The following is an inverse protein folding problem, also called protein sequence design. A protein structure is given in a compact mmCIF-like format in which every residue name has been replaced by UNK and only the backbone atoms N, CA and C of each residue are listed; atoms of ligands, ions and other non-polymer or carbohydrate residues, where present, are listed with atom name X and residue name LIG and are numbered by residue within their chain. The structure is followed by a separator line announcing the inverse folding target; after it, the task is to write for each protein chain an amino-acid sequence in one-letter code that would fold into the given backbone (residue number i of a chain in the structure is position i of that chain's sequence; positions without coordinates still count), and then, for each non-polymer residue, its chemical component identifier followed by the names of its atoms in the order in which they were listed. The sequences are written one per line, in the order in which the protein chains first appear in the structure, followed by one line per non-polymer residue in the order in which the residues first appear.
data_IF_223616543179
#
_entry.id   IF_223616543179
#
_cell.length_a   1.000
_cell.length_b   1.000
_cell.length_c   1.000
_cell.angle_alpha   90.00
_cell.angle_beta   90.00
_cell.angle_gamma   90.00
#
_symmetry.space_group_name_H-M   'P 1'
#
loop_
_entity.id
_entity.type
_entity.pdbx_description
1 polymer ?
#
# COMPACT_ATOMS: atom_id res chain seq x y z
N UNK A 1 -60.94 1.54 29.67
CA UNK A 1 -59.49 1.54 29.75
C UNK A 1 -58.48 0.96 29.01
N UNK A 2 -58.28 0.72 27.79
CA UNK A 2 -57.07 0.57 26.78
C UNK A 2 -56.92 1.33 25.45
N UNK A 3 -56.08 2.11 25.81
CA UNK A 3 -55.04 3.12 25.22
C UNK A 3 -54.39 2.36 24.70
N UNK A 4 -54.18 1.40 23.58
CA UNK A 4 -53.29 1.32 22.42
C UNK A 4 -52.12 0.78 22.63
N UNK A 5 -51.54 0.01 23.21
CA UNK A 5 -49.89 0.04 23.50
C UNK A 5 -49.24 -0.32 23.01
N UNK A 6 -49.66 -0.41 21.36
CA UNK A 6 -48.86 -0.81 19.86
C UNK A 6 -48.44 0.86 19.65
N UNK A 7 -49.45 1.53 19.91
CA UNK A 7 -49.10 3.26 18.95
C UNK A 7 -48.20 3.90 19.77
N UNK A 8 -47.94 3.86 21.37
CA UNK A 8 -47.04 4.66 21.92
C UNK A 8 -45.67 3.63 21.81
N UNK A 9 -45.67 2.17 21.65
CA UNK A 9 -44.51 1.56 21.58
C UNK A 9 -43.66 1.89 19.85
N UNK A 10 -44.63 1.52 18.98
CA UNK A 10 -44.06 2.70 17.13
C UNK A 10 -43.82 4.24 17.88
N UNK A 11 -44.54 4.72 18.43
CA UNK A 11 -44.14 6.03 18.80
C UNK A 11 -42.73 6.38 19.41
N UNK A 12 -42.40 5.33 20.55
CA UNK A 12 -41.55 5.24 21.02
C UNK A 12 -40.25 4.86 20.15
N UNK A 13 -39.78 3.78 19.48
CA UNK A 13 -39.10 3.36 18.17
C UNK A 13 -38.77 4.26 17.36
N UNK A 14 -39.87 5.49 16.93
CA UNK A 14 -39.21 6.30 15.39
C UNK A 14 -38.66 7.11 16.45
N UNK A 15 -39.06 7.30 17.86
CA UNK A 15 -38.14 9.25 18.57
C UNK A 15 -36.77 8.08 18.80
N UNK A 16 -36.66 6.88 19.28
CA UNK A 16 -35.34 6.62 19.32
C UNK A 16 -34.49 6.44 18.41
N UNK A 17 -35.35 6.21 17.38
CA UNK A 17 -34.26 6.16 16.03
C UNK A 17 -34.37 7.60 15.29
N UNK A 18 -34.74 8.10 15.40
CA UNK A 18 -34.93 9.97 15.38
C UNK A 18 -33.55 10.57 16.25
N UNK A 19 -33.80 10.27 17.52
CA UNK A 19 -32.68 10.65 18.25
C UNK A 19 -31.40 10.25 18.11
N UNK A 20 -31.49 8.70 17.67
CA UNK A 20 -30.07 7.92 17.48
C UNK A 20 -29.36 8.71 15.53
N UNK A 21 -30.15 9.10 15.08
CA UNK A 21 -29.92 9.77 14.05
C UNK A 21 -29.26 10.99 14.17
N UNK A 22 -29.71 11.69 14.88
CA UNK A 22 -29.51 13.17 15.28
C UNK A 22 -28.34 12.97 16.03
N UNK A 23 -28.04 12.29 17.12
CA UNK A 23 -27.16 11.72 17.77
C UNK A 23 -25.69 11.60 17.20
N UNK A 24 -25.74 10.90 16.05
CA UNK A 24 -24.84 10.34 15.08
C UNK A 24 -24.10 11.45 14.27
N UNK A 25 -25.28 12.54 13.84
CA UNK A 25 -24.79 14.11 13.13
C UNK A 25 -24.21 14.88 13.96
N UNK A 26 -24.80 14.93 15.24
CA UNK A 26 -24.39 15.52 16.46
C UNK A 26 -22.75 15.02 17.15
N UNK A 27 -22.60 13.86 16.90
CA UNK A 27 -21.26 13.00 17.17
C UNK A 27 -20.24 13.48 16.09
N UNK A 28 -21.03 13.07 14.51
CA UNK A 28 -20.13 13.72 13.53
C UNK A 28 -20.01 14.85 13.30
N UNK A 29 -20.32 15.75 13.46
CA UNK A 29 -20.12 17.31 13.45
C UNK A 29 -18.93 17.82 14.79
N UNK A 30 -19.23 17.35 15.89
CA UNK A 30 -18.29 17.36 16.79
C UNK A 30 -16.67 16.66 16.53
N UNK A 31 -17.07 15.70 16.34
CA UNK A 31 -16.06 14.75 15.58
C UNK A 31 -15.28 15.45 14.55
N UNK A 32 -15.95 16.37 13.63
CA UNK A 32 -15.34 17.19 12.33
C UNK A 32 -15.15 18.47 12.83
N UNK A 33 -15.67 18.66 13.69
CA UNK A 33 -14.87 20.11 14.33
C UNK A 33 -13.75 20.46 15.15
N UNK A 34 -13.80 19.24 16.17
CA UNK A 34 -12.52 18.68 16.45
C UNK A 34 -10.95 18.01 15.94
N UNK A 35 -11.76 17.67 14.16
CA UNK A 35 -10.85 17.34 13.42
C UNK A 35 -9.95 18.70 12.55
N UNK A 36 -10.71 19.74 12.59
CA UNK A 36 -10.47 20.78 12.22
C UNK A 36 -9.82 21.83 13.06
N UNK A 37 -10.19 21.84 14.31
CA UNK A 37 -9.73 22.61 15.13
C UNK A 37 -8.01 21.60 15.83
N UNK A 38 -7.90 20.17 15.59
CA UNK A 38 -6.74 19.68 15.07
C UNK A 38 -6.06 20.25 14.15
N UNK A 39 -6.71 20.40 13.15
CA UNK A 39 -5.75 20.64 12.37
C UNK A 39 -5.36 21.81 12.07
N UNK A 40 -5.81 23.26 12.47
CA UNK A 40 -5.58 24.44 12.38
C UNK A 40 -3.81 24.70 13.43
N UNK A 41 -3.96 23.45 14.43
CA UNK A 41 -2.68 23.81 15.80
C UNK A 41 -1.44 23.07 15.15
N UNK A 42 -1.74 22.10 14.04
CA UNK A 42 -1.03 21.34 14.10
C UNK A 42 0.46 22.09 13.16
N UNK A 43 -0.24 22.93 12.11
CA UNK A 43 1.06 24.43 11.27
C UNK A 43 1.71 24.76 12.68
N UNK A 44 1.08 24.83 13.47
CA UNK A 44 2.16 26.27 14.39
C UNK A 44 2.88 25.20 15.34
N UNK A 45 2.98 23.46 15.32
CA UNK A 45 3.63 22.91 15.94
C UNK A 45 4.88 22.34 15.29
N UNK A 46 4.59 22.89 13.76
CA UNK A 46 5.29 21.90 12.27
C UNK A 46 6.28 22.09 12.41
N UNK A 47 7.17 20.88 12.28
CA UNK A 47 8.72 20.58 12.55
C UNK A 47 9.04 20.87 10.98
N UNK A 48 10.85 21.19 11.10
CA UNK A 48 11.21 21.18 9.82
C UNK A 48 11.24 19.86 9.02
N UNK A 49 11.04 19.30 7.77
CA UNK A 49 10.64 18.60 6.36
C UNK A 49 11.84 18.18 5.60
N UNK A 50 12.88 19.16 5.73
CA UNK A 50 14.09 18.63 4.83
C UNK A 50 15.14 18.54 5.70
N UNK A 51 15.19 17.55 6.66
CA UNK A 51 15.96 16.89 7.47
C UNK A 51 17.13 16.83 7.06
N UNK A 52 18.68 17.23 7.07
CA UNK A 52 19.55 17.24 7.24
C UNK A 52 20.41 15.87 8.18
N UNK A 53 19.62 15.47 9.10
CA UNK A 53 20.73 14.25 10.11
C UNK A 53 20.90 13.31 9.61
N UNK A 54 22.16 13.17 9.50
CA UNK A 54 23.09 11.92 8.59
C UNK A 54 22.36 10.73 9.44
N UNK A 55 22.11 9.45 8.99
CA UNK A 55 21.79 8.32 9.58
C UNK A 55 22.13 6.98 8.77
N UNK A 56 22.48 5.93 9.44
CA UNK A 56 22.17 4.67 8.28
C UNK A 56 21.64 3.53 9.19
N UNK A 57 21.48 2.43 8.02
CA UNK A 57 21.13 1.02 8.84
C UNK A 57 21.81 0.31 7.62
N UNK A 58 22.11 -1.30 8.21
CA UNK A 58 21.96 -2.39 7.48
C UNK A 58 21.48 -3.21 7.88
N UNK A 59 20.59 -4.30 7.60
CA UNK A 59 20.07 -5.38 8.49
C UNK A 59 19.72 -6.61 7.32
N UNK A 60 20.29 -7.65 7.83
CA UNK A 60 19.94 -9.09 7.62
C UNK A 60 18.74 -9.54 7.24
N UNK A 61 18.44 -9.77 6.28
CA UNK A 61 16.67 -10.05 6.04
C UNK A 61 17.07 -11.69 5.53
N UNK A 62 16.62 -12.72 6.37
CA UNK A 62 16.05 -13.88 5.68
C UNK A 62 15.24 -14.15 5.47
N UNK A 63 14.65 -14.38 3.96
CA UNK A 63 13.92 -14.45 3.25
C UNK A 63 13.17 -15.95 2.66
N UNK A 64 11.88 -16.35 2.18
CA UNK A 64 11.33 -17.52 2.24
C UNK A 64 10.36 -17.04 0.61
N UNK A 65 10.32 -16.96 -0.42
CA UNK A 65 9.49 -16.64 -1.36
C UNK A 65 8.86 -17.97 -1.82
N UNK A 66 7.54 -18.38 -1.82
CA UNK A 66 7.30 -19.95 -2.44
C UNK A 66 6.88 -19.65 -3.67
N UNK A 67 7.65 -21.12 -4.46
CA UNK A 67 7.92 -21.28 -5.49
C UNK A 67 9.50 -21.02 -5.82
N UNK A 68 9.89 -19.79 -5.31
CA UNK A 68 10.94 -18.98 -6.06
C UNK A 68 12.16 -19.39 -5.27
N UNK A 69 11.93 -20.03 -3.72
CA UNK A 69 13.29 -20.34 -2.99
C UNK A 69 13.28 -19.52 -1.59
N UNK A 70 14.01 -19.42 -0.72
CA UNK A 70 14.92 -19.25 0.10
C UNK A 70 16.42 -18.29 0.04
N UNK A 71 16.42 -17.74 0.87
CA UNK A 71 18.14 -17.04 1.12
C UNK A 71 18.06 -16.13 1.98
N UNK A 72 18.58 -15.14 1.92
CA UNK A 72 19.40 -14.27 2.66
C UNK A 72 19.73 -12.54 1.84
N UNK A 73 18.75 -11.90 2.29
CA UNK A 73 19.13 -10.46 1.71
C UNK A 73 19.55 -9.84 3.01
N UNK A 74 19.96 -8.50 2.33
CA UNK A 74 20.87 -7.09 3.32
C UNK A 74 20.19 -5.95 2.77
N UNK A 75 19.56 -5.52 3.94
CA UNK A 75 18.59 -4.15 3.25
C UNK A 75 20.13 -3.24 4.00
N UNK A 76 20.31 -2.51 2.99
CA UNK A 76 21.42 -0.81 3.85
C UNK A 76 20.90 0.29 3.19
N UNK A 77 21.04 0.83 3.86
CA UNK A 77 20.15 2.45 3.50
C UNK A 77 21.02 3.81 4.92
N UNK A 78 21.55 4.65 3.81
CA UNK A 78 22.38 5.87 4.42
C UNK A 78 21.16 7.20 3.73
N UNK A 79 21.07 8.36 5.03
CA UNK A 79 20.32 9.20 5.12
C UNK A 79 21.11 10.84 4.69
N UNK A 80 20.64 11.51 4.41
CA UNK A 80 20.73 12.66 4.48
C UNK A 80 22.40 12.86 3.86
N UNK A 81 22.78 12.11 3.29
CA UNK A 81 24.58 11.85 2.62
C UNK A 81 24.97 13.45 2.31
N UNK A 82 25.45 13.67 2.99
CA UNK A 82 26.17 15.01 2.50
C UNK A 82 27.40 15.10 1.48
N UNK A 83 27.13 16.01 0.67
CA UNK A 83 28.05 16.05 -0.36
C UNK A 83 29.34 17.25 0.19
N UNK A 84 30.61 16.56 0.22
CA UNK A 84 31.55 17.18 1.03
C UNK A 84 30.96 17.87 2.47
N UNK A 85 31.05 19.64 2.01
CA UNK A 85 30.45 20.10 3.43
C UNK A 85 28.82 20.45 2.99
N UNK A 86 28.27 20.47 2.07
CA UNK A 86 26.73 20.48 2.10
C UNK A 86 25.84 19.81 2.08
N UNK A 87 25.06 19.96 3.39
CA UNK A 87 24.39 18.92 4.12
C UNK A 87 22.97 18.74 2.59
N UNK A 88 22.18 17.78 2.95
CA UNK A 88 21.75 17.85 1.80
C UNK A 88 20.09 16.48 2.43
N UNK A 89 19.58 16.25 1.98
CA UNK A 89 18.14 15.51 1.65
C UNK A 89 18.45 13.81 1.12
N UNK A 90 19.74 13.69 0.67
CA UNK A 90 19.91 12.62 -0.51
C UNK A 90 19.69 11.41 1.06
N UNK A 91 18.87 10.61 0.51
CA UNK A 91 19.10 9.17 0.69
C UNK A 91 19.47 7.85 -0.24
N UNK A 92 19.77 7.30 0.26
CA UNK A 92 20.54 5.94 -0.48
C UNK A 92 20.21 4.23 -0.04
N UNK A 93 19.62 4.02 -0.91
CA UNK A 93 19.10 2.54 -0.18
C UNK A 93 19.52 1.43 -1.01
N UNK A 94 19.91 0.39 -0.64
CA UNK A 94 20.23 -1.14 -1.06
C UNK A 94 19.32 -2.31 -0.63
N UNK A 95 19.13 -3.19 -1.46
CA UNK A 95 18.57 -4.33 -1.37
C UNK A 95 19.68 -5.18 -1.69
N UNK A 96 20.18 -6.49 -1.20
CA UNK A 96 20.57 -7.40 -2.06
C UNK A 96 20.35 -8.38 -1.56
N UNK A 97 19.97 -9.66 -2.74
CA UNK A 97 19.60 -10.83 -2.12
C UNK A 97 20.15 -11.83 -3.29
N UNK A 98 20.32 -13.07 -1.76
CA UNK A 98 21.53 -14.34 -2.83
C UNK A 98 20.66 -15.30 -1.79
N UNK A 99 21.34 -16.63 -2.56
CA UNK A 99 20.30 -17.92 -2.20
C UNK A 99 19.80 -18.66 -3.65
N UNK A 100 18.71 -18.59 -3.20
CA UNK A 100 17.56 -19.29 -4.64
C UNK A 100 17.38 -18.38 -5.24
N UNK A 101 17.29 -16.75 -5.87
CA UNK A 101 17.44 -15.67 -5.87
C UNK A 101 18.22 -15.44 -5.79
N UNK A 102 18.67 -14.57 -6.78
CA UNK A 102 19.64 -13.77 -6.73
C UNK A 102 19.07 -12.45 -7.21
N UNK A 103 19.32 -11.27 -6.85
CA UNK A 103 19.25 -9.65 -7.28
C UNK A 103 19.61 -8.81 -6.40
N UNK A 104 19.16 -7.54 -6.94
CA UNK A 104 18.91 -6.48 -5.72
C UNK A 104 18.32 -5.13 -6.44
N UNK A 105 18.27 -4.23 -5.47
CA UNK A 105 17.38 -2.94 -6.18
C UNK A 105 18.19 -1.76 -5.43
N UNK A 106 18.49 -1.01 -6.35
CA UNK A 106 19.48 0.31 -5.54
C UNK A 106 18.33 1.47 -5.84
N UNK A 107 18.33 2.73 -5.22
CA UNK A 107 17.36 3.68 -5.20
C UNK A 107 18.04 4.63 -4.13
N UNK A 108 17.92 5.91 -4.77
CA UNK A 108 18.16 7.26 -4.72
C UNK A 108 16.74 8.39 -4.20
N UNK A 109 16.64 8.91 -3.12
CA UNK A 109 15.17 9.07 -3.07
C UNK A 109 15.82 10.72 -2.02
N UNK A 110 14.66 11.73 -2.48
CA UNK A 110 14.94 13.35 -2.14
C UNK A 110 16.07 13.73 -2.64
N UNK A 111 16.17 13.26 -3.70
CA UNK A 111 17.66 14.05 -4.55
C UNK A 111 17.24 15.81 -4.60
N UNK A 112 17.64 16.55 -4.23
CA UNK A 112 17.57 17.70 -4.32
C UNK A 112 17.85 18.33 -5.80
N UNK A 113 17.37 18.62 -6.48
CA UNK A 113 17.94 18.97 -7.70
C UNK A 113 17.40 20.56 -7.52
N UNK A 114 16.75 21.10 -7.23
CA UNK A 114 16.65 23.05 -6.53
C UNK A 114 16.16 22.22 -4.92
N UNK A 115 17.37 22.45 -4.12
CA UNK A 115 17.04 22.59 -2.82
C UNK A 115 15.89 23.54 -2.39
N UNK A 116 14.79 21.87 -1.79
CA UNK A 116 13.51 22.22 -1.09
C UNK A 116 12.44 22.91 -1.98
N UNK A 117 12.60 22.30 -3.05
CA UNK A 117 11.84 22.90 -4.33
C UNK A 117 11.68 21.71 -5.64
N UNK A 118 12.48 21.20 -5.86
CA UNK A 118 12.58 20.15 -6.83
C UNK A 118 13.38 19.03 -6.41
N UNK A 119 12.50 17.90 -6.37
CA UNK A 119 13.06 16.38 -5.78
C UNK A 119 13.61 15.39 -7.04
N UNK A 120 14.09 14.69 -6.54
CA UNK A 120 14.20 13.52 -7.60
C UNK A 120 14.43 12.49 -6.93
N UNK A 121 13.68 11.49 -6.98
CA UNK A 121 13.68 9.75 -6.56
C UNK A 121 14.29 8.90 -7.95
N UNK A 122 15.06 7.97 -7.52
CA UNK A 122 15.45 7.09 -8.78
C UNK A 122 15.80 6.30 -8.32
N UNK A 123 15.27 4.94 -9.13
CA UNK A 123 16.30 3.69 -8.39
C UNK A 123 15.80 2.76 -9.40
N UNK A 124 16.32 1.15 -9.25
CA UNK A 124 16.50 0.49 -10.37
C UNK A 124 16.19 -0.66 -9.19
N UNK A 125 16.14 -2.55 -10.00
CA UNK A 125 16.66 -3.76 -9.51
C UNK A 125 16.36 -4.93 -10.23
N UNK A 126 16.90 -5.47 -10.35
CA UNK A 126 17.15 -7.00 -10.58
C UNK A 126 17.15 -8.21 -10.08
N UNK A 127 16.37 -8.79 -10.51
CA UNK A 127 15.93 -10.30 -10.05
C UNK A 127 16.30 -11.37 -11.38
N UNK A 128 17.13 -13.00 -11.09
CA UNK A 128 16.72 -13.97 -11.57
C UNK A 128 15.33 -14.73 -11.84
N UNK A 129 15.20 -14.52 -10.79
CA UNK A 129 13.83 -15.24 -10.00
C UNK A 129 12.83 -14.33 -9.25
N UNK A 130 11.95 -14.74 -9.67
CA UNK A 130 10.70 -14.27 -8.64
C UNK A 130 9.39 -15.12 -8.83
N UNK A 131 8.05 -14.60 -8.23
CA UNK A 131 6.75 -15.48 -7.98
C UNK A 131 5.82 -14.35 -7.32
N UNK A 132 4.47 -14.71 -7.30
CA UNK A 132 3.56 -14.26 -6.70
C UNK A 132 2.42 -15.45 -7.40
N UNK A 133 0.84 -15.37 -6.19
CA UNK A 133 -0.03 -16.11 -5.75
C UNK A 133 -0.90 -15.53 -6.76
N UNK A 134 -1.49 -16.00 -8.04
CA UNK A 134 -2.57 -15.75 -8.80
C UNK A 134 -3.73 -16.39 -8.45
N UNK A 135 -4.68 -15.64 -7.16
CA UNK A 135 -5.68 -16.18 -7.15
C UNK A 135 -6.76 -16.39 -8.19
N UNK A 136 -7.41 -17.83 -7.80
CA UNK A 136 -8.52 -18.16 -9.08
C UNK A 136 -10.07 -17.26 -8.77
N UNK A 137 -10.47 -16.82 -7.62
CA UNK A 137 -11.04 -15.41 -7.14
C UNK A 137 -10.62 -14.76 -6.60
N UNK A 138 -10.32 -13.71 -6.78
CA UNK A 138 -9.60 -12.22 -6.38
C UNK A 138 -10.42 -11.48 -5.06
N UNK A 139 -11.77 -12.21 -5.34
CA UNK A 139 -13.12 -11.36 -4.39
C UNK A 139 -12.65 -11.55 -2.56
N UNK A 140 -13.26 -10.99 -1.86
CA UNK A 140 -13.16 -11.11 -0.65
C UNK A 140 -13.77 -12.29 -0.10
N UNK A 141 -14.90 -13.03 -0.35
CA UNK A 141 -15.16 -14.29 -0.12
C UNK A 141 -14.08 -15.68 -0.33
N UNK A 142 -13.15 -15.59 -1.27
CA UNK A 142 -12.53 -16.23 -1.95
C UNK A 142 -11.47 -17.39 -1.21
N UNK A 143 -11.46 -18.64 -1.33
CA UNK A 143 -10.74 -19.63 -0.69
C UNK A 143 -9.24 -19.00 -0.86
N UNK A 144 -8.37 -18.89 0.61
CA UNK A 144 -7.09 -18.84 0.48
C UNK A 144 -6.09 -19.67 -0.12
N UNK A 145 -6.90 -20.64 -0.26
CA UNK A 145 -6.11 -22.48 -0.65
C UNK A 145 -5.81 -22.41 -2.63
N UNK A 146 -7.07 -21.32 -2.68
CA UNK A 146 -7.57 -21.92 -4.42
C UNK A 146 -6.28 -20.59 -4.81
N UNK A 147 -5.00 -20.76 -5.21
CA UNK A 147 -4.24 -20.57 -6.45
C UNK A 147 -3.33 -21.16 -6.97
N UNK A 148 -2.68 -20.54 -7.60
CA UNK A 148 -1.41 -20.76 -8.62
C UNK A 148 -0.41 -19.99 -8.38
N UNK A 149 0.97 -20.61 -8.21
CA UNK A 149 2.07 -19.56 -8.18
C UNK A 149 2.49 -19.01 -9.78
N UNK A 150 3.03 -17.79 -9.98
CA UNK A 150 3.46 -17.66 -11.25
C UNK A 150 5.26 -17.44 -11.02
N UNK A 151 5.23 -17.67 -11.33
CA UNK A 151 7.60 -18.25 -11.47
C UNK A 151 7.79 -16.60 -12.81
N UNK A 152 8.36 -16.26 -12.50
CA UNK A 152 8.93 -14.80 -12.90
C UNK A 152 10.86 -15.18 -13.29
N UNK A 153 10.95 -14.78 -14.68
CA UNK A 153 12.52 -15.02 -14.70
C UNK A 153 12.79 -13.34 -15.18
N UNK A 154 14.27 -12.89 -15.03
CA UNK A 154 14.72 -12.01 -15.93
C UNK A 154 14.14 -10.98 -15.80
N UNK A 155 13.60 -10.60 -13.95
CA UNK A 155 12.93 -9.43 -13.91
C UNK A 155 13.79 -8.10 -13.72
N UNK A 156 13.33 -7.11 -13.93
CA UNK A 156 14.24 -5.50 -13.92
C UNK A 156 13.03 -5.00 -14.08
N UNK A 157 13.19 -3.58 -12.92
CA UNK A 157 12.59 -2.31 -13.14
C UNK A 157 13.46 -1.12 -12.59
N UNK A 158 12.53 -0.16 -13.27
CA UNK A 158 13.12 1.05 -12.68
C UNK A 158 11.73 2.31 -12.34
N UNK A 159 12.15 3.03 -11.90
CA UNK A 159 11.44 3.90 -11.55
C UNK A 159 12.01 5.50 -11.53
N UNK A 160 11.78 6.32 -11.36
CA UNK A 160 11.73 7.80 -11.69
C UNK A 160 10.58 8.34 -11.45
N UNK A 161 10.59 9.34 -9.83
CA UNK A 161 9.71 10.46 -9.32
C UNK A 161 10.25 11.84 -9.28
N UNK A 162 9.68 12.50 -10.31
CA UNK A 162 9.48 14.01 -9.77
C UNK A 162 8.72 14.56 -9.32
N UNK A 163 9.29 15.86 -7.95
CA UNK A 163 8.12 15.84 -7.14
C UNK A 163 9.03 17.51 -7.02
N UNK A 164 8.15 18.35 -7.36
CA UNK A 164 7.62 19.69 -6.87
C UNK A 164 7.03 20.06 -5.15
N UNK A 165 7.50 20.76 -4.61
CA UNK A 165 7.24 20.82 -3.51
C UNK A 165 6.89 22.60 -3.23
N UNK A 166 5.56 22.91 -2.15
CA UNK A 166 5.43 23.59 -2.20
C UNK A 166 5.66 24.14 -0.69
N UNK A 167 5.69 25.18 0.08
CA UNK A 167 4.60 25.59 1.25
C UNK A 167 5.64 24.49 2.53
N UNK A 168 6.80 24.37 2.45
CA UNK A 168 7.54 23.52 3.52
C UNK A 168 6.99 22.24 3.51
N UNK A 169 7.05 21.15 2.05
CA UNK A 169 6.10 20.42 2.16
C UNK A 169 4.88 20.26 2.43
N UNK A 170 4.03 21.32 2.23
CA UNK A 170 2.63 21.34 2.63
C UNK A 170 1.95 20.58 1.26
N UNK A 171 2.61 20.90 0.42
CA UNK A 171 1.77 20.39 -0.99
C UNK A 171 2.85 20.60 -1.97
N UNK A 172 3.01 18.68 -2.19
CA UNK A 172 3.75 17.87 -3.28
C UNK A 172 2.78 18.00 -4.66
N UNK A 173 3.54 18.50 -5.77
CA UNK A 173 3.30 17.86 -7.09
C UNK A 173 3.86 16.82 -7.79
N UNK A 174 3.52 15.59 -7.99
CA UNK A 174 4.70 14.55 -8.12
C UNK A 174 4.12 14.01 -10.41
N UNK A 175 5.03 13.55 -10.47
CA UNK A 175 4.76 12.36 -11.56
C UNK A 175 5.84 11.16 -11.27
N UNK A 176 5.49 9.81 -11.93
CA UNK A 176 5.96 8.82 -11.15
C UNK A 176 6.33 8.08 -12.45
N UNK A 177 6.88 7.51 -13.00
CA UNK A 177 7.07 6.76 -14.33
C UNK A 177 8.44 5.54 -13.45
N UNK A 178 7.24 4.12 -14.53
CA UNK A 178 7.86 3.16 -13.96
C UNK A 178 8.27 2.50 -15.29
N UNK A 179 9.67 1.45 -15.43
CA UNK A 179 9.52 0.57 -16.48
C UNK A 179 9.65 -0.80 -16.56
N UNK A 180 8.98 -1.94 -16.28
CA UNK A 180 9.25 -3.39 -15.79
C UNK A 180 9.39 -3.81 -16.91
N UNK A 181 10.29 -4.99 -16.52
CA UNK A 181 10.46 -5.75 -17.43
C UNK A 181 10.51 -7.37 -16.87
N UNK A 182 9.72 -8.44 -17.31
CA UNK A 182 9.88 -9.46 -16.86
C UNK A 182 9.08 -10.88 -17.95
N UNK A 183 9.90 -12.20 -17.33
CA UNK A 183 9.72 -13.31 -18.09
C UNK A 183 8.73 -14.07 -17.01
N UNK A 184 7.16 -14.66 -17.90
CA UNK A 184 6.68 -15.75 -16.75
C UNK A 184 7.46 -17.49 -17.54
N UNK A 185 7.70 -17.94 -16.60
CA UNK A 185 8.69 -19.08 -16.86
C UNK A 185 7.81 -20.39 -16.25
N UNK A 186 7.07 -20.76 -15.39
CA UNK A 186 6.28 -21.35 -15.01
C UNK A 186 4.67 -20.84 -14.36
N UNK A 187 4.11 -21.60 -14.05
CA UNK A 187 2.98 -22.02 -13.18
C UNK A 187 2.63 -23.02 -12.83
N UNK A 188 2.70 -22.61 -11.44
CA UNK A 188 2.86 -24.30 -10.58
C UNK A 188 1.58 -24.36 -9.35
N UNK A 189 0.74 -25.19 -8.81
CA UNK A 189 0.18 -25.50 -8.02
C UNK A 189 0.46 -24.56 -6.77
N UNK A 190 -0.36 -24.74 -5.78
CA UNK A 190 0.27 -24.61 -4.28
C UNK A 190 1.39 -25.41 -3.53
N UNK A 191 1.33 -26.49 -4.20
CA UNK A 191 2.20 -27.18 -3.25
C UNK A 191 3.65 -27.48 -4.18
N UNK A 192 3.42 -26.73 -5.63
CA UNK A 192 4.89 -26.10 -5.94
C UNK A 192 5.02 -27.58 -7.73
N UNK A 193 4.26 -28.40 -7.77
CA UNK A 193 4.07 -29.29 -8.92
C UNK A 193 3.57 -28.05 -10.20
N UNK A 194 4.40 -28.90 -11.07
CA UNK A 194 4.30 -28.05 -12.58
C UNK A 194 2.72 -28.05 -13.49
N UNK A 195 2.01 -27.07 -13.63
CA UNK A 195 1.14 -26.90 -14.12
C UNK A 195 1.24 -26.69 -15.59
N UNK A 196 2.21 -25.28 -15.56
CA UNK A 196 2.21 -24.74 -16.80
C UNK A 196 3.43 -24.69 -16.89
N UNK A 197 4.42 -24.52 -18.09
CA UNK A 197 5.78 -23.92 -18.35
C UNK A 197 5.19 -22.90 -19.89
N UNK A 198 6.08 -21.87 -19.28
CA UNK A 198 5.75 -20.66 -19.92
C UNK A 198 6.69 -19.99 -20.35
N UNK A 199 7.44 -19.20 -21.67
CA UNK A 199 8.23 -18.46 -22.21
C UNK A 199 7.73 -16.70 -22.46
N UNK A 200 6.86 -16.21 -21.86
CA UNK A 200 6.45 -14.99 -22.15
C UNK A 200 7.08 -14.12 -21.52
N UNK A 201 7.86 -13.05 -22.52
CA UNK A 201 8.28 -12.18 -22.33
C UNK A 201 7.28 -11.23 -21.75
N UNK A 202 7.17 -9.95 -20.78
CA UNK A 202 6.14 -8.84 -20.52
C UNK A 202 7.19 -7.57 -20.52
N UNK A 203 6.43 -6.54 -21.18
CA UNK A 203 7.44 -4.99 -20.76
C UNK A 203 6.20 -3.72 -21.09
N UNK A 204 6.42 -3.29 -19.89
CA UNK A 204 5.45 -2.22 -19.58
C UNK A 204 6.18 -0.93 -18.78
N UNK A 205 5.52 0.14 -19.53
CA UNK A 205 6.31 1.44 -19.20
C UNK A 205 4.58 1.70 -18.44
N UNK A 206 4.81 2.45 -17.01
CA UNK A 206 3.46 3.36 -16.65
C UNK A 206 4.15 4.29 -16.18
N UNK A 207 3.03 5.32 -15.84
CA UNK A 207 2.84 6.31 -15.74
C UNK A 207 1.88 6.89 -14.53
N UNK A 208 2.10 7.63 -13.34
CA UNK A 208 1.05 8.25 -12.54
C UNK A 208 1.11 10.02 -12.25
N UNK A 209 0.52 10.59 -11.90
CA UNK A 209 0.61 12.26 -11.95
C UNK A 209 -0.21 11.91 -10.44
N UNK A 210 0.54 13.07 -9.61
CA UNK A 210 -0.47 13.01 -8.48
C UNK A 210 -0.24 14.47 -7.60
N UNK A 211 -1.15 14.48 -6.38
CA UNK A 211 -0.17 15.38 -5.37
C UNK A 211 -0.48 15.20 -3.84
N UNK A 212 -0.27 15.47 -3.00
CA UNK A 212 -0.10 15.22 -1.83
C UNK A 212 -0.55 16.48 -0.84
N UNK A 213 -1.40 16.60 0.20
CA UNK A 213 -1.56 17.63 1.10
C UNK A 213 -1.61 17.46 2.20
N UNK A 214 0.10 17.68 2.66
CA UNK A 214 0.25 17.75 3.93
C UNK A 214 -0.54 19.05 4.95
N UNK A 215 -1.18 18.89 5.45
CA UNK A 215 -1.49 19.33 6.76
C UNK A 215 -0.71 18.77 8.16
N UNK A 216 0.19 18.21 8.43
CA UNK A 216 0.22 17.33 9.87
C UNK A 216 1.43 18.79 10.53
N UNK A 217 1.48 18.25 11.64
CA UNK A 217 2.71 18.62 12.45
C UNK A 217 4.15 18.37 12.28
N UNK A 218 4.11 16.96 12.00
CA UNK A 218 5.25 16.40 11.42
C UNK A 218 4.90 15.19 10.14
N UNK A 219 5.79 15.09 8.93
CA UNK A 219 5.74 14.71 8.00
C UNK A 219 6.04 12.98 8.36
N UNK A 220 7.04 12.73 9.01
CA UNK A 220 7.49 11.31 8.93
C UNK A 220 6.72 10.27 10.15
N UNK A 221 6.44 11.42 11.26
CA UNK A 221 5.59 11.16 12.48
C UNK A 221 4.48 11.95 13.01
N UNK A 222 3.40 12.30 12.18
CA UNK A 222 2.69 13.03 12.31
C UNK A 222 1.40 12.88 14.23
N UNK A 223 1.33 13.47 14.76
CA UNK A 223 0.75 13.49 15.98
C UNK A 223 -0.43 14.12 15.94
N UNK A 224 -0.70 14.85 14.67
CA UNK A 224 -1.85 16.12 14.87
C UNK A 224 -1.93 16.32 13.34
N UNK A 225 -3.52 16.55 12.88
CA UNK A 225 -3.45 17.00 11.49
C UNK A 225 -3.84 16.64 10.75
N UNK A 226 -3.59 16.29 9.07
CA UNK A 226 -4.60 16.00 7.82
C UNK A 226 -3.56 15.94 7.13
N UNK A 227 -3.29 14.47 6.10
CA UNK A 227 -2.43 14.09 5.35
C UNK A 227 -4.12 13.58 4.21
N UNK A 228 -3.16 14.24 2.75
CA UNK A 228 -4.56 13.95 1.46
C UNK A 228 -3.49 13.54 0.33
N UNK A 229 -3.61 12.45 0.06
CA UNK A 229 -2.86 11.86 -0.73
C UNK A 229 -3.79 11.49 -2.41
N UNK A 230 -3.53 12.19 -3.53
CA UNK A 230 -4.49 11.64 -4.73
C UNK A 230 -3.43 10.93 -5.76
N UNK A 231 -3.31 10.06 -6.47
CA UNK A 231 -3.14 9.51 -8.15
C UNK A 231 -3.62 9.61 -8.77
N UNK A 232 -3.67 9.66 -10.34
CA UNK A 232 -3.99 9.08 -11.55
C UNK A 232 -2.89 8.67 -12.12
N UNK A 233 -3.58 7.25 -12.64
CA UNK A 233 -2.49 6.44 -13.41
C UNK A 233 -3.71 5.88 -14.41
N UNK A 234 -2.63 6.10 -15.45
CA UNK A 234 -3.31 5.88 -17.27
C UNK A 234 -2.95 4.73 -17.87
N UNK A 235 -4.32 3.60 -18.06
CA UNK A 235 -3.74 2.19 -18.52
C UNK A 235 -4.21 2.38 -19.81
N UNK A 236 -3.38 2.86 -21.15
CA UNK A 236 -3.65 3.23 -22.63
C UNK A 236 -3.73 1.54 -22.69
N UNK A 237 -4.74 0.78 -23.34
CA UNK A 237 -4.95 -0.36 -24.37
C UNK A 237 -3.53 -0.91 -24.96
N UNK A 238 -3.42 -1.85 -24.77
CA UNK A 238 -1.52 -2.40 -24.99
C UNK A 238 -2.12 -2.92 -26.51
N UNK A 239 -3.29 -4.00 -26.72
CA UNK A 239 -3.86 -4.11 -27.87
C UNK A 239 -5.35 -3.76 -28.17
N UNK A 240 -5.87 -4.21 -29.55
CA UNK A 240 -7.65 -3.82 -29.68
C UNK A 240 -8.16 -4.93 -29.11
N UNK A 241 -7.71 -5.79 -28.05
CA UNK A 241 -8.52 -6.37 -27.22
C UNK A 241 -8.59 -6.11 -25.67
N UNK A 242 -7.35 -5.17 -25.71
CA UNK A 242 -7.35 -4.80 -24.63
C UNK A 242 -8.36 -3.62 -23.71
N UNK A 243 -8.80 -3.89 -22.61
CA UNK A 243 -9.40 -2.47 -22.22
C UNK A 243 -8.45 -1.34 -21.85
N UNK A 244 -9.10 -0.23 -22.23
CA UNK A 244 -8.53 1.48 -21.91
C UNK A 244 -9.06 1.79 -20.84
N UNK A 245 -8.60 1.99 -19.63
CA UNK A 245 -9.01 2.44 -18.57
C UNK A 245 -7.96 3.94 -17.89
N UNK A 246 -8.17 4.20 -16.70
CA UNK A 246 -7.08 5.01 -16.01
C UNK A 246 -7.96 4.40 -14.61
N UNK A 247 -6.97 4.66 -13.21
CA UNK A 247 -6.81 4.31 -11.99
C UNK A 247 -6.62 5.58 -11.30
N UNK A 248 -8.04 5.72 -10.26
CA UNK A 248 -7.74 7.13 -9.14
C UNK A 248 -8.00 6.93 -7.65
N UNK A 249 -6.63 6.88 -6.92
CA UNK A 249 -6.65 6.38 -5.98
C UNK A 249 -6.72 7.58 -4.91
N UNK A 250 -7.57 7.71 -3.67
CA UNK A 250 -7.68 8.91 -3.14
C UNK A 250 -6.85 7.95 -1.49
N UNK A 251 -6.08 8.75 -0.81
CA UNK A 251 -5.76 8.30 0.70
C UNK A 251 -5.74 9.39 1.19
N UNK A 252 -6.14 9.13 2.58
CA UNK A 252 -6.59 10.40 3.29
C UNK A 252 -6.48 10.10 4.92
N UNK A 253 -5.37 10.33 5.51
CA UNK A 253 -5.36 10.03 6.67
C UNK A 253 -5.63 11.23 7.88
N UNK A 254 -6.00 11.16 8.83
CA UNK A 254 -6.13 12.23 10.07
C UNK A 254 -5.29 11.68 11.04
N UNK A 255 -4.71 12.54 11.90
CA UNK A 255 -4.11 12.06 13.49
C UNK A 255 -4.91 13.22 14.53
N UNK A 256 -4.96 12.59 15.42
CA UNK A 256 -5.50 13.27 16.81
C UNK A 256 -4.57 12.45 17.95
N UNK A 257 -4.28 13.80 18.35
CA UNK A 257 -3.36 13.92 19.56
C UNK A 257 -4.34 13.41 20.70
N UNK A 258 -3.77 11.83 21.44
CA UNK A 258 -4.39 11.32 22.87
C UNK A 258 -3.34 11.29 23.72
N UNK A 259 -3.92 11.14 25.03
CA UNK A 259 -2.78 11.20 26.64
C UNK A 259 -1.91 12.61 26.57
N UNK A 260 -1.03 12.34 27.09
CA UNK A 260 0.61 13.61 26.90
C UNK A 260 0.62 13.75 25.62
N UNK A 261 1.20 12.65 24.85
CA UNK A 261 1.96 12.23 23.88
C UNK A 261 1.87 11.15 22.68
N UNK A 262 0.74 10.58 23.04
CA UNK A 262 0.12 9.72 21.75
C UNK A 262 0.05 10.28 20.94
N UNK A 263 -0.90 8.92 20.22
CA UNK A 263 -1.38 9.09 18.88
C UNK A 263 -2.54 8.39 18.28
N UNK A 264 -4.09 8.45 17.99
CA UNK A 264 -4.40 8.17 16.63
C UNK A 264 -4.73 8.42 15.54
N UNK A 265 -4.39 7.27 14.53
CA UNK A 265 -4.20 7.60 12.89
C UNK A 265 -5.83 7.09 12.85
N UNK A 266 -6.39 7.76 11.89
CA UNK A 266 -7.69 7.17 10.95
C UNK A 266 -7.28 7.53 9.29
N UNK A 267 -7.55 6.42 8.99
CA UNK A 267 -7.03 6.18 7.66
C UNK A 267 -8.25 5.93 7.01
N UNK A 268 -8.73 6.55 5.87
CA UNK A 268 -9.20 5.92 4.59
C UNK A 268 -8.17 6.02 3.04
N UNK A 269 -9.09 4.87 2.48
CA UNK A 269 -8.12 4.49 1.14
C UNK A 269 -9.39 4.11 -0.06
N UNK A 270 -9.22 4.76 -1.06
CA UNK A 270 -10.10 3.78 -2.19
C UNK A 270 -9.30 4.86 -3.40
N UNK A 271 -9.68 3.33 -4.49
CA UNK A 271 -9.01 3.11 -5.56
C UNK A 271 -9.85 2.65 -6.67
N UNK A 272 -10.22 3.44 -7.86
CA UNK A 272 -11.52 2.93 -8.74
C UNK A 272 -10.88 2.93 -9.81
N UNK A 273 -10.98 2.18 -10.99
CA UNK A 273 -10.67 1.47 -12.28
C UNK A 273 -11.63 2.31 -12.85
N UNK A 274 -11.71 3.13 -13.65
CA UNK A 274 -12.89 3.62 -15.10
C UNK A 274 -11.99 3.48 -16.72
N UNK A 275 -13.16 3.01 -17.02
CA UNK A 275 -13.03 2.00 -18.04
C UNK A 275 -13.67 2.81 -19.21
N UNK A 276 -12.40 3.67 -20.16
CA UNK A 276 -12.89 4.23 -21.43
C UNK A 276 -13.23 3.75 -22.32
N UNK A 277 -12.97 2.81 -22.60
CA UNK A 277 -13.31 1.50 -23.63
C UNK A 277 -13.00 0.24 -23.09
N UNK A 278 -13.86 -0.81 -23.05
CA UNK A 278 -13.83 -2.17 -23.13
C UNK A 278 -13.06 -2.84 -24.48
N UNK A 279 -12.27 -3.87 -23.31
CA UNK A 279 -11.27 -5.10 -24.47
C UNK A 279 -12.60 -6.09 -24.79
N UNK A 280 -11.54 -7.34 -25.63
CA UNK A 280 -12.84 -8.40 -25.50
C UNK A 280 -13.46 -9.36 -24.49
N UNK A 281 -14.53 -9.13 -24.28
CA UNK A 281 -15.16 -9.93 -23.19
C UNK A 281 -15.90 -10.78 -23.58
N UNK A 282 -15.83 -11.32 -24.77
CA UNK A 282 -16.06 -12.72 -25.19
C UNK A 282 -15.47 -14.13 -24.25
N UNK A 283 -16.09 -14.65 -23.71
CA UNK A 283 -15.39 -15.48 -22.78
C UNK A 283 -14.43 -16.94 -23.66
N UNK A 284 -15.67 -16.93 -24.63
CA UNK A 284 -15.22 -18.37 -25.51
C UNK A 284 -13.70 -18.44 -26.15
N UNK A 285 -13.72 -16.97 -26.95
CA UNK A 285 -12.33 -16.22 -27.34
C UNK A 285 -11.22 -16.70 -26.54
N UNK A 286 -11.27 -15.48 -25.15
CA UNK A 286 -10.78 -15.77 -23.51
C UNK A 286 -9.85 -16.75 -23.34
N UNK A 287 -10.94 -17.78 -23.73
CA UNK A 287 -10.46 -19.13 -23.57
C UNK A 287 -9.80 -19.81 -24.47
N UNK A 288 -9.90 -19.48 -25.60
CA UNK A 288 -9.36 -20.13 -27.01
C UNK A 288 -7.87 -19.65 -26.83
N UNK A 289 -7.76 -18.28 -26.61
CA UNK A 289 -6.40 -17.43 -26.28
C UNK A 289 -5.79 -17.46 -25.54
N UNK A 290 -6.54 -18.11 -23.68
CA UNK A 290 -5.25 -18.28 -23.03
C UNK A 290 -5.07 -19.69 -23.30
N UNK A 291 -5.55 -20.77 -23.73
CA UNK A 291 -5.25 -22.03 -24.20
C UNK A 291 -4.07 -22.29 -25.31
N UNK A 292 -4.25 -20.89 -26.82
CA UNK A 292 -3.07 -21.00 -27.56
C UNK A 292 -1.48 -20.62 -26.76
N UNK A 293 -1.92 -19.76 -25.86
CA UNK A 293 -0.52 -19.18 -25.08
C UNK A 293 0.38 -20.23 -23.80
N UNK A 294 -0.79 -21.32 -24.13
CA UNK A 294 -0.36 -22.59 -23.18
C UNK A 294 0.93 -23.87 -23.86
N UNK A 295 1.97 -23.94 -23.22
CA UNK A 295 3.14 -24.47 -23.82
C UNK A 295 2.79 -26.44 -23.94
N UNK A 296 2.79 -26.69 -22.87
CA UNK A 296 2.54 -27.95 -21.85
C UNK A 296 1.79 -27.99 -20.95
N UNK A 297 1.05 -29.34 -20.56
CA UNK A 297 0.41 -29.20 -19.46
C UNK A 297 -0.93 -28.51 -18.99
N UNK A 298 -1.74 -28.03 -19.51
CA UNK A 298 -2.85 -27.17 -20.10
C UNK A 298 -4.02 -27.46 -19.02
N UNK A 299 -4.13 -27.26 -17.54
CA UNK A 299 -5.12 -27.51 -17.14
C UNK A 299 -6.88 -26.72 -17.38
N UNK A 300 -7.65 -27.26 -18.19
CA UNK A 300 -8.56 -26.59 -18.34
C UNK A 300 -9.60 -25.69 -17.35
N UNK A 301 -9.50 -25.86 -16.58
CA UNK A 301 -9.76 -25.39 -15.16
C UNK A 301 -9.41 -23.83 -14.58
N UNK A 302 -7.95 -24.01 -14.69
CA UNK A 302 -7.13 -22.71 -14.83
C UNK A 302 -7.03 -21.71 -15.92
N UNK A 303 -7.31 -22.77 -17.22
CA UNK A 303 -7.12 -21.64 -18.24
C UNK A 303 -8.78 -20.91 -18.47
N UNK A 304 -9.93 -21.50 -17.80
CA UNK A 304 -10.98 -21.12 -17.78
C UNK A 304 -11.38 -19.54 -16.52
N UNK A 305 -10.05 -19.58 -15.46
CA UNK A 305 -10.06 -18.94 -14.48
C UNK A 305 -9.41 -17.56 -14.74
N UNK A 306 -8.03 -17.87 -15.83
CA UNK A 306 -7.51 -16.80 -16.19
C UNK A 306 -8.02 -16.26 -17.28
N UNK A 307 -8.83 -16.63 -18.25
CA UNK A 307 -9.92 -15.95 -19.32
C UNK A 307 -11.21 -15.29 -18.49
N UNK A 308 -11.78 -15.87 -16.68
CA UNK A 308 -12.43 -14.98 -16.38
C UNK A 308 -12.04 -14.24 -15.62
N UNK A 309 -10.74 -13.71 -15.42
CA UNK A 309 -9.94 -13.07 -14.99
C UNK A 309 -10.03 -11.92 -15.66
N UNK A 310 -9.29 -11.83 -17.15
CA UNK A 310 -9.07 -11.67 -18.67
C UNK A 310 -10.64 -10.57 -18.73
N UNK A 311 -11.81 -11.59 -18.45
CA UNK A 311 -12.98 -10.73 -19.12
C UNK A 311 -13.65 -9.67 -18.27
N UNK A 312 -13.47 -9.99 -16.39
CA UNK A 312 -13.32 -8.92 -15.88
C UNK A 312 -12.77 -7.84 -15.75
N UNK A 313 -10.92 -7.99 -16.25
CA UNK A 313 -10.13 -6.71 -16.19
C UNK A 313 -10.47 -6.07 -17.59
N UNK A 314 -10.82 -6.80 -18.84
CA UNK A 314 -11.30 -6.16 -20.25
C UNK A 314 -12.44 -5.77 -20.18
N UNK A 315 -13.75 -5.96 -19.08
CA UNK A 315 -15.06 -5.37 -18.56
C UNK A 315 -14.77 -4.07 -17.68
N UNK A 316 -14.26 -4.07 -16.85
CA UNK A 316 -14.00 -3.62 -15.49
C UNK A 316 -13.10 -2.50 -15.15
N UNK A 317 -11.82 -2.53 -15.57
CA UNK A 317 -10.24 -2.31 -15.25
C UNK A 317 -10.39 -2.92 -14.17
N UNK A 318 -9.24 -2.81 -13.23
CA UNK A 318 -8.18 -2.98 -12.11
C UNK A 318 -7.86 -1.57 -11.53
N UNK A 319 -8.00 -1.67 -9.94
CA UNK A 319 -7.77 -0.55 -9.02
C UNK A 319 -6.68 -0.63 -8.20
N UNK A 320 -6.49 -2.11 -8.38
CA UNK A 320 -5.32 -2.84 -7.43
C UNK A 320 -5.63 -3.42 -6.81
N UNK A 321 -4.87 -3.78 -5.33
CA UNK A 321 -4.99 -5.22 -4.39
C UNK A 321 -5.21 -4.58 -2.79
N UNK A 322 -5.29 -5.28 -1.97
CA UNK A 322 -5.61 -5.62 -0.60
C UNK A 322 -4.82 -6.83 0.01
N UNK A 323 -3.96 -6.62 1.14
CA UNK A 323 -3.22 -7.78 1.55
C UNK A 323 -1.55 -7.01 1.43
N UNK A 324 -1.08 -7.23 2.42
CA UNK A 324 0.34 -6.89 2.17
C UNK A 324 0.86 -5.82 3.03
N UNK A 325 1.84 -5.18 3.22
CA UNK A 325 2.39 -4.29 4.13
C UNK A 325 1.51 -2.71 4.43
N UNK A 326 0.99 -2.27 3.81
CA UNK A 326 0.13 -1.27 3.21
C UNK A 326 -1.26 -1.74 4.27
N UNK A 327 -2.03 -2.42 4.00
CA UNK A 327 -3.45 -2.52 4.15
C UNK A 327 -4.12 -4.00 4.04
N UNK A 328 -4.57 -4.64 5.21
CA UNK A 328 -4.88 -5.86 5.65
C UNK A 328 -3.82 -6.61 5.41
N UNK A 329 -3.05 -6.54 6.25
CA UNK A 329 -1.52 -6.55 6.88
C UNK A 329 -1.53 -8.32 7.13
N UNK A 330 -2.55 -8.95 7.91
CA UNK A 330 -2.58 -10.05 8.18
C UNK A 330 -2.66 -11.12 6.58
N UNK A 331 -2.92 -10.26 5.52
CA UNK A 331 -3.13 -11.22 4.29
C UNK A 331 -1.90 -11.36 3.59
N UNK A 332 -1.99 -11.72 2.64
CA UNK A 332 -0.38 -11.95 1.58
C UNK A 332 -1.06 -11.05 0.48
N UNK A 333 0.50 -10.24 0.24
CA UNK A 333 0.59 -9.52 -0.77
C UNK A 333 -0.25 -9.47 -2.24
N UNK A 334 -1.59 -8.65 -2.46
CA UNK A 334 -2.41 -8.65 -3.70
C UNK A 334 -3.42 -9.91 -3.03
N UNK A 335 -3.69 -10.38 -2.41
CA UNK A 335 -5.14 -11.37 -2.01
C UNK A 335 -6.00 -11.43 -2.62
N UNK A 336 -6.65 -9.94 -2.34
CA UNK A 336 -7.48 -9.25 -2.71
C UNK A 336 -7.47 -8.36 -4.17
N UNK A 337 -7.97 -8.35 -5.14
CA UNK A 337 -8.05 -6.99 -6.55
C UNK A 337 -9.73 -7.16 -6.82
N UNK A 338 -9.33 -6.18 -7.33
CA UNK A 338 -11.05 -5.42 -7.89
C UNK A 338 -10.91 -3.94 -9.02
N UNK A 339 -11.84 -3.85 -9.30
CA UNK A 339 -11.66 -2.64 -10.16
C UNK A 339 -12.35 -1.66 -9.33
N UNK A 340 -12.48 -1.96 -8.39
CA UNK A 340 -13.08 -0.71 -6.99
C UNK A 340 -12.24 -1.29 -5.62
N UNK A 341 -11.34 -1.01 -4.71
CA UNK A 341 -11.13 -0.89 -3.69
C UNK A 341 -11.83 -0.34 -2.77
N UNK A 342 -11.77 -0.52 -1.44
CA UNK A 342 -11.86 0.52 -0.58
C UNK A 342 -11.38 -0.20 1.07
N UNK A 343 -10.85 0.85 1.52
CA UNK A 343 -10.21 0.46 3.26
C UNK A 343 -10.25 1.60 4.45
N UNK A 344 -10.36 1.21 5.24
CA UNK A 344 -10.21 1.85 6.19
C UNK A 344 -9.27 1.50 7.49
N UNK A 345 -8.62 2.13 8.46
CA UNK A 345 -7.60 2.03 9.27
C UNK A 345 -7.96 2.56 10.18
N UNK A 346 -7.57 2.00 11.96
CA UNK A 346 -7.31 3.08 13.21
C UNK A 346 -5.79 2.15 13.61
N UNK A 347 -5.21 3.33 14.15
CA UNK A 347 -4.25 2.63 14.93
C UNK A 347 -3.71 3.95 15.76
N UNK A 348 -3.84 3.05 16.99
CA UNK A 348 -3.25 4.11 17.98
C UNK A 348 -1.83 3.60 18.74
N UNK A 349 -1.16 5.23 18.32
CA UNK A 349 0.37 4.60 18.81
C UNK A 349 0.39 5.25 20.43
N UNK A 350 1.08 4.06 21.10
CA UNK A 350 0.94 4.27 22.71
C UNK A 350 2.69 5.01 22.05
N UNK A 351 3.28 6.20 23.02
CA UNK A 351 4.23 6.87 22.69
C UNK A 351 4.58 6.44 24.11
N UNK A 352 6.04 6.00 23.95
CA UNK A 352 6.69 5.35 25.41
C UNK A 352 7.95 6.47 25.47
N UNK A 353 8.19 7.05 25.07
CA UNK A 353 9.06 8.24 24.54
C UNK A 353 9.26 8.88 23.63
N UNK A 354 9.78 10.47 24.07
CA UNK A 354 9.97 11.39 22.97
C UNK A 354 11.40 11.75 23.39
N UNK A 355 12.30 11.01 23.65
CA UNK A 355 13.64 11.61 24.16
C UNK A 355 14.18 11.59 22.83
N UNK A 356 15.29 12.40 22.66
CA UNK A 356 15.97 12.75 21.72
C UNK A 356 17.13 12.08 22.19
N UNK A 357 17.91 10.63 21.38
CA UNK A 357 18.48 9.82 21.89
C UNK A 357 19.44 9.48 20.67
N UNK A 358 20.99 10.55 20.99
CA UNK A 358 21.69 9.78 19.46
C UNK A 358 22.23 7.93 20.06
N UNK A 359 22.50 7.43 18.88
CA UNK A 359 23.08 6.11 19.17
C UNK A 359 23.26 5.65 17.98
N UNK A 360 24.88 4.48 17.70
CA UNK A 360 26.16 4.77 17.37
C UNK A 360 26.20 3.19 17.40
N UNK A 361 25.50 1.88 16.74
CA UNK A 361 26.04 1.39 17.01
C UNK A 361 26.38 -0.14 15.42
N UNK A 362 27.39 -0.82 15.29
CA UNK A 362 27.79 -1.15 14.21
C UNK A 362 27.01 -1.58 13.10
N UNK A 363 25.85 -1.48 13.20
CA UNK A 363 24.76 -1.85 12.20
C UNK A 363 23.66 -0.91 12.08
N UNK A 364 23.51 0.21 12.88
CA UNK A 364 22.60 1.11 13.01
C UNK A 364 23.48 2.43 13.44
N UNK A 365 23.07 3.89 12.89
CA UNK A 365 23.54 4.94 13.47
C UNK A 365 22.40 6.01 13.27
N UNK A 366 21.90 6.84 14.10
CA UNK A 366 20.94 7.71 14.18
C UNK A 366 20.15 8.77 15.10
N UNK A 367 19.72 9.15 15.47
CA UNK A 367 19.08 10.04 17.28
C UNK A 367 17.85 9.36 16.95
N UNK A 368 17.65 8.52 18.09
CA UNK A 368 16.30 7.97 18.35
C UNK A 368 15.34 9.55 18.71
N UNK A 369 14.12 9.30 18.40
CA UNK A 369 13.20 10.76 18.68
C UNK A 369 11.85 10.29 18.96
N UNK A 370 11.49 8.90 19.10
CA UNK A 370 10.42 8.35 19.44
C UNK A 370 10.65 6.63 19.79
N UNK A 371 9.91 5.95 20.54
CA UNK A 371 9.76 4.60 20.70
C UNK A 371 8.29 4.21 21.10
N UNK A 372 7.18 3.64 20.19
CA UNK A 372 6.13 3.64 20.31
C UNK A 372 5.90 2.16 19.99
N UNK A 373 4.56 1.38 20.60
CA UNK A 373 3.95 0.54 20.27
C UNK A 373 2.62 1.06 19.72
N UNK A 374 2.29 0.28 18.86
CA UNK A 374 1.18 0.47 17.58
C UNK A 374 -0.07 -0.33 17.87
N UNK A 375 -1.63 -0.49 18.25
CA UNK A 375 -2.09 -1.21 17.87
C UNK A 375 -2.95 -0.73 16.80
N UNK A 376 -3.52 -1.49 16.21
CA UNK A 376 -4.43 -1.41 14.70
C UNK A 376 -5.48 -2.36 14.63
N UNK A 377 -6.45 -2.02 13.86
CA UNK A 377 -7.40 -2.47 12.96
C UNK A 377 -7.85 -2.25 12.18
N UNK A 378 -8.61 -2.62 10.69
CA UNK A 378 -8.42 -2.44 9.33
C UNK A 378 -9.51 -3.39 8.92
N UNK A 379 -9.97 -3.00 7.58
CA UNK A 379 -11.24 -3.50 7.06
C UNK A 379 -10.54 -2.89 5.92
N UNK A 380 -11.14 -3.82 4.96
CA UNK A 380 -10.54 -3.74 3.00
C UNK A 380 -12.11 -4.75 2.67
N UNK A 381 -12.46 -4.00 1.20
CA UNK A 381 -13.21 -4.62 0.57
C UNK A 381 -13.06 -4.79 -0.95
N UNK A 382 -13.01 -5.50 -1.93
CA UNK A 382 -13.13 -5.07 -3.42
C UNK A 382 -14.20 -5.31 -4.29
N UNK A 383 -14.44 -5.22 -5.36
CA UNK A 383 -15.93 -5.07 -6.15
C UNK A 383 -15.41 -4.93 -7.39
N UNK A 384 -16.39 -5.67 -8.18
CA UNK A 384 -16.34 -5.03 -9.82
C UNK A 384 -16.97 -3.83 -10.11
N UNK A 385 -17.56 -3.48 -9.04
CA UNK A 385 -18.80 -2.01 -9.14
C UNK A 385 -18.31 -1.64 -7.63
N UNK A 386 -18.85 0.03 -8.20
CA UNK A 386 -18.50 0.82 -6.60
C UNK A 386 -19.94 0.31 -5.83
N UNK A 387 -21.11 -0.07 -6.30
CA UNK A 387 -22.54 0.03 -5.31
C UNK A 387 -22.28 -1.68 -4.74
N UNK A 388 -21.08 -2.34 -5.03
CA UNK A 388 -20.86 -3.70 -4.56
C UNK A 388 -20.11 -3.51 -3.44
N UNK A 389 -19.32 -2.17 -3.16
CA UNK A 389 -18.34 -2.37 -1.88
C UNK A 389 -18.83 -2.35 -0.78
N UNK A 390 -18.40 -3.20 -0.05
CA UNK A 390 -19.28 -3.32 1.32
C UNK A 390 -19.58 -4.68 1.87
N UNK A 391 -20.66 -4.60 0.46
CA UNK A 391 -21.44 -6.47 0.60
C UNK A 391 -20.54 -7.36 1.15
N UNK A 392 -19.32 -7.66 1.06
CA UNK A 392 -18.52 -8.11 1.40
C UNK A 392 -17.24 -7.72 2.25
N UNK A 393 -16.35 -8.07 3.25
CA UNK A 393 -15.37 -7.38 3.51
C UNK A 393 -14.19 -8.53 4.63
N UNK A 394 -13.32 -7.72 4.95
CA UNK A 394 -12.14 -8.80 5.73
C UNK A 394 -12.06 -7.45 6.63
N UNK A 395 -10.99 -8.42 7.40
CA UNK A 395 -10.60 -7.38 9.12
C UNK A 395 -9.59 -7.98 9.48
N UNK A 396 -7.86 -7.17 9.59
CA UNK A 396 -6.92 -7.76 9.95
C UNK A 396 -7.06 -6.71 11.45
N UNK A 397 -6.01 -7.18 12.59
CA UNK A 397 -5.99 -6.47 13.82
C UNK A 397 -4.44 -6.94 14.26
N UNK A 398 -3.80 -5.71 14.71
CA UNK A 398 -2.54 -6.45 15.01
C UNK A 398 -1.58 -5.47 16.26
N UNK A 399 -0.67 -5.55 16.34
CA UNK A 399 0.28 -4.46 17.38
C UNK A 399 1.51 -4.67 16.81
N UNK A 400 2.31 -4.27 16.81
CA UNK A 400 3.61 -3.67 16.70
C UNK A 400 4.55 -2.15 17.07
N UNK A 401 5.68 -2.41 17.16
CA UNK A 401 6.66 -1.55 17.95
C UNK A 401 7.07 -0.69 16.61
N UNK A 402 7.38 0.59 17.05
CA UNK A 402 7.86 1.82 15.89
C UNK A 402 8.74 2.18 16.32
N UNK A 403 10.40 2.25 15.93
CA UNK A 403 11.90 3.24 15.90
C UNK A 403 11.34 4.39 15.58
N UNK A 404 11.18 5.46 15.74
CA UNK A 404 11.39 6.53 15.21
C UNK A 404 12.73 7.43 15.31
N UNK A 405 12.55 8.29 13.87
CA UNK A 405 14.57 8.60 13.92
C UNK A 405 14.75 10.30 13.35
N UNK A 406 15.60 10.92 13.81
CA UNK A 406 16.06 11.95 13.22
C UNK A 406 16.32 12.24 12.13
N UNK A 407 16.92 11.11 11.54
CA UNK A 407 17.00 11.29 9.67
C UNK A 407 16.18 10.84 9.16
N UNK A 408 14.83 11.01 9.71
CA UNK A 408 13.69 10.68 8.75
C UNK A 408 12.70 9.44 8.66
N UNK A 409 13.36 8.46 9.63
CA UNK A 409 13.06 6.91 9.20
C UNK A 409 12.10 6.70 10.13
N UNK A 410 11.12 5.27 10.12
CA UNK A 410 10.26 4.56 11.28
C UNK A 410 10.75 3.56 10.40
N UNK A 411 11.59 2.91 11.33
CA UNK A 411 11.20 1.20 11.49
C UNK A 411 10.19 0.62 12.00
N UNK A 412 9.63 -0.43 11.41
CA UNK A 412 8.54 -1.07 12.30
C UNK A 412 8.41 -2.07 12.41
N UNK A 413 7.75 -3.28 13.30
CA UNK A 413 8.00 -4.88 13.01
C UNK A 413 6.39 -4.63 13.70
N UNK A 414 5.36 -5.55 12.82
CA UNK A 414 4.35 -5.59 13.32
C UNK A 414 3.73 -7.09 13.27
N UNK A 415 2.68 -7.58 14.02
CA UNK A 415 2.17 -8.68 13.81
C UNK A 415 0.73 -8.80 13.91
N UNK A 416 0.05 -9.19 12.77
CA UNK A 416 -0.98 -8.73 12.09
C UNK A 416 -1.58 -10.45 12.22
N UNK A 417 -3.35 -10.49 12.80
CA UNK A 417 -4.31 -11.38 12.66
C UNK A 417 -4.99 -11.01 12.21
N UNK A 418 -5.55 -12.46 10.94
CA UNK A 418 -7.18 -11.96 10.58
C UNK A 418 -7.76 -13.42 10.36
N UNK A 419 -8.46 -13.82 9.41
CA UNK A 419 -9.81 -14.61 9.13
C UNK A 419 -8.87 -15.88 8.66
N UNK A 420 -7.40 -15.67 7.36
CA UNK A 420 -6.17 -16.34 7.02
C UNK A 420 -5.27 -16.88 8.02
N UNK A 421 -5.12 -16.19 9.21
CA UNK A 421 -3.93 -16.31 10.38
C UNK A 421 -2.82 -15.08 10.57
N UNK A 422 -2.16 -15.30 11.18
CA UNK A 422 -1.22 -14.44 11.58
C UNK A 422 0.28 -14.23 10.32
N UNK A 423 0.69 -12.93 10.31
CA UNK A 423 1.82 -12.47 9.55
C UNK A 423 2.76 -11.39 10.65
N UNK A 424 3.80 -11.56 10.14
CA UNK A 424 5.04 -10.73 10.78
C UNK A 424 5.18 -9.89 9.54
N UNK A 425 5.35 -8.84 9.83
CA UNK A 425 5.70 -7.68 8.99
C UNK A 425 7.19 -6.45 9.36
N UNK A 426 8.30 -6.95 8.16
CA UNK A 426 9.31 -5.55 8.56
C UNK A 426 8.50 -4.47 7.69
N UNK A 427 8.41 -3.17 7.99
CA UNK A 427 8.26 -1.95 7.13
C UNK A 427 9.16 -0.69 7.89
N UNK A 428 9.99 -0.38 6.75
CA UNK A 428 10.54 1.14 6.47
C UNK A 428 9.54 1.71 5.89
N UNK A 429 9.91 2.88 6.98
CA UNK A 429 8.66 4.13 6.74
C UNK A 429 7.29 3.70 7.58
N UNK A 430 6.08 4.38 6.64
CA UNK A 430 5.05 4.28 7.47
C UNK A 430 3.73 3.27 6.34
N UNK A 431 3.19 2.68 6.76
CA UNK A 431 1.77 2.21 6.58
C UNK A 431 0.75 3.11 5.51
N UNK A 432 0.71 2.65 4.86
CA UNK A 432 -0.60 4.01 4.61
C UNK A 432 0.41 4.97 3.47
N UNK A 433 1.01 4.57 3.26
CA UNK A 433 2.22 5.94 2.29
C UNK A 433 2.37 5.92 1.20
N UNK A 434 2.88 6.74 0.29
CA UNK A 434 2.99 6.88 -0.99
C UNK A 434 3.57 6.19 -1.79
N UNK A 435 4.62 5.17 -1.47
CA UNK A 435 5.60 4.48 -2.31
C UNK A 435 4.88 3.48 -3.06
N UNK A 436 4.08 3.66 -3.90
CA UNK A 436 3.81 2.30 -4.80
C UNK A 436 2.67 2.48 -5.30
N UNK A 437 1.74 3.72 -4.39
CA UNK A 437 0.23 3.39 -4.68
C UNK A 437 0.01 3.69 -6.40
#
# INVERSE_FOLDING_TARGET
MFLNQNLIQQLYIVTLSRNSKMLKKTLFLISFLFLIHSSVSAIERRTEQFSTEFGYLTLPLPYVIPGAGMGLGFLGGFNNVPFGSTETTLDLFAILITGDIGGGIVLATDVPVIPKFLLLDIGQGNFDKGSFRSYRDRRMSSDPDDYVISELSDTRFKFTRLTLTFFDRMLDVFTFGTNNKSTLSAVRDKDGDLIYEANQSFEGDSRSNGFQIDWTDDRTDPQKGLKLIYTNSDSPASTSESPDYYVENYNITGYVPVLSYSTIALNWYRSGATVRRQGNTDLDYLIARETATCFSNCDTATIEVLAKNRQATNQYGSAGSLGGTERLRSYVGGRFSGAQVESRGIEFRWNLSDEKTAFDWYFIKDIRTGFQVAFFYEEGTVADSESDLWNEKRTSAGIGTRLVTGSGFVYRLDYATGKEGGSTIVIFDYPWGTFGQ
#
